data_IF_825531446387
#
_entry.id   IF_825531446387
#
_cell.length_a   1.000
_cell.length_b   1.000
_cell.length_c   1.000
_cell.angle_alpha   90.00
_cell.angle_beta   90.00
_cell.angle_gamma   90.00
#
_symmetry.space_group_name_H-M   'P 1'
#
loop_
_entity.id
_entity.type
_entity.pdbx_description
1 polymer ?
#
# COMPACT_ATOMS: atom_id res chain seq x y z
N UNK A 1 -19.03 3.10 5.91
CA UNK A 1 -17.48 2.77 5.32
C UNK A 1 -17.21 4.48 5.76
N UNK A 2 -16.12 3.88 5.73
CA UNK A 2 -15.10 5.33 6.37
C UNK A 2 -13.62 5.33 5.86
N UNK A 3 -12.84 6.23 5.50
CA UNK A 3 -11.28 6.10 5.38
C UNK A 3 -10.58 5.84 6.54
N UNK A 4 -9.27 5.16 6.41
CA UNK A 4 -8.60 5.65 7.70
C UNK A 4 -8.12 6.82 8.14
N UNK A 5 -8.66 7.96 7.12
CA UNK A 5 -7.56 9.67 7.53
C UNK A 5 -8.64 9.75 8.31
N UNK A 6 -10.25 9.52 7.86
CA UNK A 6 -11.59 10.00 8.68
C UNK A 6 -11.26 9.71 10.26
N UNK A 7 -10.90 8.35 10.58
CA UNK A 7 -11.04 7.04 11.83
C UNK A 7 -10.17 8.03 12.59
N UNK A 8 -8.59 8.05 12.54
CA UNK A 8 -7.02 8.85 12.71
C UNK A 8 -7.67 9.90 13.38
N UNK A 9 -7.40 10.31 14.78
CA UNK A 9 -7.67 11.72 15.62
C UNK A 9 -8.78 11.67 15.48
N UNK A 10 -10.10 10.89 15.51
CA UNK A 10 -11.22 10.44 16.47
C UNK A 10 -10.87 10.51 17.78
N UNK A 11 -11.84 11.24 18.62
CA UNK A 11 -12.03 10.93 19.97
C UNK A 11 -12.82 9.34 20.54
N UNK A 12 -11.64 8.90 21.46
CA UNK A 12 -12.98 7.55 21.69
C UNK A 12 -13.86 8.22 22.74
N UNK A 13 -15.19 7.74 22.78
CA UNK A 13 -16.28 8.23 23.75
C UNK A 13 -16.85 7.02 24.45
N UNK A 14 -17.08 7.07 25.65
CA UNK A 14 -18.06 5.60 26.53
C UNK A 14 -19.07 6.41 26.43
N UNK A 15 -20.30 5.25 25.83
CA UNK A 15 -21.35 5.89 26.18
C UNK A 15 -22.45 5.79 27.77
N UNK A 16 -22.07 4.49 28.24
CA UNK A 16 -22.03 4.56 29.35
C UNK A 16 -21.61 5.77 30.44
N UNK A 17 -20.29 6.10 30.48
CA UNK A 17 -19.49 6.92 31.47
C UNK A 17 -19.83 8.29 31.16
N UNK A 18 -19.85 8.65 29.56
CA UNK A 18 -19.95 10.12 29.30
C UNK A 18 -18.69 10.37 29.12
N UNK A 19 -17.32 9.60 28.80
CA UNK A 19 -16.05 10.15 29.37
C UNK A 19 -15.54 9.55 27.92
N UNK A 20 -14.56 10.73 27.37
CA UNK A 20 -13.87 10.38 26.49
C UNK A 20 -12.29 10.02 26.82
N UNK A 21 -12.12 8.67 26.40
CA UNK A 21 -11.27 7.37 26.79
C UNK A 21 -9.66 7.96 26.37
N UNK A 22 -10.02 8.44 25.06
CA UNK A 22 -8.69 8.60 24.43
C UNK A 22 -9.21 9.25 22.87
N UNK A 23 -7.52 9.13 22.47
CA UNK A 23 -7.94 9.47 20.43
C UNK A 23 -7.06 8.48 19.58
N UNK A 24 -7.56 8.46 18.89
CA UNK A 24 -7.10 7.26 18.03
C UNK A 24 -5.54 7.91 17.29
N UNK A 25 -4.57 6.75 17.61
CA UNK A 25 -3.35 7.35 16.77
C UNK A 25 -2.93 6.23 15.71
N UNK A 26 -3.27 5.31 15.64
CA UNK A 26 -3.14 4.07 14.86
C UNK A 26 -3.83 2.94 14.53
N UNK A 27 -3.97 2.64 13.13
CA UNK A 27 -4.57 0.88 13.62
C UNK A 27 -3.76 -0.37 13.49
N UNK A 28 -4.57 -1.63 14.14
CA UNK A 28 -3.71 -2.54 13.98
C UNK A 28 -4.40 -3.66 12.49
N UNK A 29 -3.67 -3.74 12.01
CA UNK A 29 -4.33 -4.47 10.34
C UNK A 29 -3.94 -6.12 10.68
N UNK A 30 -4.96 -7.06 10.63
CA UNK A 30 -4.98 -8.23 10.80
C UNK A 30 -4.78 -8.26 8.95
N UNK A 31 -3.59 -8.71 8.48
CA UNK A 31 -3.58 -8.74 7.33
C UNK A 31 -3.97 -10.36 6.70
N UNK A 32 -4.05 -11.48 7.24
CA UNK A 32 -4.69 -12.54 6.86
C UNK A 32 -6.08 -12.45 6.39
N UNK A 33 -6.83 -11.92 7.66
CA UNK A 33 -8.64 -11.29 7.67
C UNK A 33 -8.70 -10.31 6.97
N UNK A 34 -7.83 -9.59 6.34
CA UNK A 34 -7.96 -7.85 5.32
C UNK A 34 -8.59 -6.94 6.17
N UNK A 35 -8.37 -7.30 7.39
CA UNK A 35 -9.22 -6.12 8.17
C UNK A 35 -8.46 -5.67 9.49
N UNK A 36 -8.93 -4.35 10.16
CA UNK A 36 -8.68 -3.98 10.98
C UNK A 36 -8.89 -4.66 12.25
N UNK A 37 -8.01 -4.70 12.84
CA UNK A 37 -8.08 -5.68 14.41
C UNK A 37 -8.76 -4.78 15.44
N UNK A 38 -8.20 -3.82 15.51
CA UNK A 38 -8.13 -3.32 16.76
C UNK A 38 -7.33 -1.87 16.45
N UNK A 39 -8.53 -0.54 17.02
CA UNK A 39 -7.63 1.05 16.95
C UNK A 39 -6.29 0.94 18.48
N UNK A 40 -5.16 1.69 17.56
CA UNK A 40 -4.56 2.91 18.71
C UNK A 40 -4.58 3.69 19.43
N UNK A 41 -5.47 3.60 21.43
CA UNK A 41 -5.73 4.69 21.45
C UNK A 41 -4.97 5.20 22.20
N UNK A 42 -4.52 6.81 22.41
CA UNK A 42 -3.61 7.24 23.68
C UNK A 42 -4.94 8.17 24.22
N UNK A 43 -4.38 8.11 25.65
CA UNK A 43 -4.94 8.21 26.67
C UNK A 43 -4.36 9.33 27.51
N UNK A 44 -3.08 10.10 26.77
CA UNK A 44 -1.96 10.88 27.26
C UNK A 44 -1.36 10.10 28.48
N UNK A 45 -1.13 8.91 28.46
CA UNK A 45 -0.55 7.74 29.78
C UNK A 45 0.60 6.61 28.65
N UNK A 46 0.96 7.14 27.88
CA UNK A 46 1.92 6.37 27.03
C UNK A 46 3.19 5.60 27.67
N UNK A 47 3.68 6.42 29.23
CA UNK A 47 4.31 5.47 30.08
C UNK A 47 3.77 4.07 30.50
N UNK A 48 2.17 3.93 30.40
CA UNK A 48 1.52 2.78 30.86
C UNK A 48 1.27 1.64 29.69
N UNK A 49 1.93 1.83 28.91
CA UNK A 49 1.97 1.23 27.35
C UNK A 49 0.76 1.74 26.44
N UNK A 50 0.78 0.51 25.52
CA UNK A 50 -0.29 1.38 24.37
C UNK A 50 -1.83 0.52 24.76
N UNK A 51 -2.73 1.19 24.52
CA UNK A 51 -3.92 0.68 24.52
C UNK A 51 -5.00 0.52 23.04
N UNK A 52 -5.74 -0.07 23.37
CA UNK A 52 -5.98 -0.96 21.81
C UNK A 52 -7.38 -0.64 22.35
N UNK A 53 -8.40 -0.72 21.01
CA UNK A 53 -9.47 -0.67 21.23
C UNK A 53 -10.15 -1.67 20.20
N UNK A 54 -10.63 -3.11 20.46
CA UNK A 54 -11.14 -4.25 19.62
C UNK A 54 -12.12 -3.38 18.30
N UNK A 55 -11.83 -3.74 16.98
CA UNK A 55 -12.65 -3.04 16.66
C UNK A 55 -13.94 -3.40 16.20
N UNK A 56 -14.58 -4.59 17.23
CA UNK A 56 -16.00 -5.60 17.07
C UNK A 56 -16.42 -4.89 18.21
N UNK A 57 -15.38 -4.28 19.33
CA UNK A 57 -16.07 -3.45 20.55
C UNK A 57 -16.51 -1.76 19.65
N UNK A 58 -16.53 -1.88 18.91
CA UNK A 58 -16.90 -0.34 18.38
C UNK A 58 -18.42 -0.19 18.30
N UNK A 59 -19.01 0.85 19.08
CA UNK A 59 -20.67 0.36 18.98
C UNK A 59 -21.12 1.40 18.06
N UNK A 60 -20.07 2.97 17.61
CA UNK A 60 -20.49 3.77 16.49
C UNK A 60 -19.14 4.23 15.91
N UNK A 61 -19.00 3.99 14.42
CA UNK A 61 -18.07 5.07 13.61
C UNK A 61 -18.50 6.33 13.22
N UNK A 62 -18.92 7.83 14.13
CA UNK A 62 -19.13 8.94 13.63
C UNK A 62 -18.22 9.56 13.06
N UNK A 63 -18.86 10.69 12.32
CA UNK A 63 -18.10 12.24 11.79
C UNK A 63 -16.96 12.28 12.94
N UNK A 64 -17.62 12.88 14.11
CA UNK A 64 -16.91 13.79 15.03
C UNK A 64 -16.03 12.59 16.09
N UNK A 65 -16.17 11.28 16.07
CA UNK A 65 -16.36 10.23 17.46
C UNK A 65 -16.57 8.81 17.48
N UNK A 66 -15.48 8.14 17.72
CA UNK A 66 -15.94 6.83 17.91
C UNK A 66 -16.82 6.21 19.32
N UNK A 67 -17.51 5.69 19.25
CA UNK A 67 -18.21 5.32 20.69
C UNK A 67 -18.37 4.00 20.49
N UNK A 68 -17.93 3.85 22.22
CA UNK A 68 -17.78 2.30 22.59
C UNK A 68 -19.06 2.40 23.94
N UNK A 69 -19.73 1.35 24.61
CA UNK A 69 -20.37 1.06 25.52
C UNK A 69 -19.93 2.02 26.96
N UNK A 70 -18.49 1.00 27.02
CA UNK A 70 -17.96 1.29 27.89
C UNK A 70 -16.46 1.32 28.01
N UNK A 71 -15.36 1.59 29.17
CA UNK A 71 -14.44 2.19 29.02
C UNK A 71 -13.39 0.80 29.62
N UNK A 72 -14.33 -0.28 29.49
CA UNK A 72 -13.63 -1.37 29.63
C UNK A 72 -13.17 -2.25 28.68
N UNK A 73 -13.69 -2.07 27.55
CA UNK A 73 -13.11 -2.05 26.12
C UNK A 73 -12.05 -1.80 25.76
N UNK A 74 -11.62 -0.88 26.15
CA UNK A 74 -10.19 -0.60 26.02
C UNK A 74 -9.04 -1.47 26.42
N UNK A 75 -8.11 -2.20 26.11
CA UNK A 75 -7.59 -3.32 26.54
C UNK A 75 -6.14 -2.68 26.57
N UNK A 76 -5.23 -3.36 27.36
CA UNK A 76 -3.79 -3.40 27.49
C UNK A 76 -3.11 -4.59 26.85
N UNK A 77 -2.49 -4.16 25.89
CA UNK A 77 -1.64 -5.19 24.84
C UNK A 77 -1.27 -6.80 25.21
N UNK A 78 -0.79 -6.09 26.95
CA UNK A 78 -0.56 -7.36 28.00
C UNK A 78 -1.79 -8.49 27.66
N UNK A 79 -2.87 -8.32 27.96
CA UNK A 79 -3.95 -8.63 28.02
C UNK A 79 -4.88 -9.26 26.73
N UNK A 80 -3.87 -8.74 25.80
CA UNK A 80 -5.09 -9.54 24.57
C UNK A 80 -3.35 -10.10 23.05
N UNK A 81 -3.46 -11.00 23.60
CA UNK A 81 -1.58 -11.90 22.89
C UNK A 81 -2.47 -11.87 21.39
N UNK A 82 -3.52 -12.01 21.21
CA UNK A 82 -3.67 -11.71 19.18
C UNK A 82 -3.42 -10.33 19.12
N UNK A 83 -3.60 -9.42 19.31
CA UNK A 83 -3.96 -8.79 19.07
C UNK A 83 -2.00 -7.57 18.97
N UNK A 84 -1.21 -8.30 20.48
CA UNK A 84 0.27 -8.17 20.92
C UNK A 84 0.63 -8.80 19.45
N UNK A 85 0.48 -9.97 19.09
CA UNK A 85 0.81 -10.59 17.80
C UNK A 85 1.11 -9.91 16.31
N UNK A 86 -0.14 -9.71 16.06
CA UNK A 86 -0.33 -8.50 15.31
C UNK A 86 0.16 -7.14 15.00
N UNK A 87 0.73 -6.32 16.20
CA UNK A 87 1.72 -5.47 16.46
C UNK A 87 2.97 -5.39 16.28
N UNK A 88 2.93 -6.83 16.76
CA UNK A 88 4.63 -7.45 16.69
C UNK A 88 4.79 -7.56 14.60
N UNK A 89 3.86 -7.93 14.06
CA UNK A 89 3.87 -8.20 12.72
C UNK A 89 4.18 -6.77 12.10
N UNK A 90 3.43 -5.98 12.50
CA UNK A 90 3.63 -4.50 12.03
C UNK A 90 3.34 -4.18 10.41
N UNK A 91 2.18 -5.11 10.34
CA UNK A 91 1.62 -4.76 8.73
C UNK A 91 0.97 -3.51 8.49
N UNK A 92 1.38 -2.42 7.75
CA UNK A 92 0.89 -1.37 7.23
C UNK A 92 0.42 -1.28 5.97
N UNK A 93 -0.77 -1.64 5.56
CA UNK A 93 -1.41 -1.31 4.28
C UNK A 93 -1.03 0.20 3.71
N UNK A 94 -1.16 0.66 3.70
CA UNK A 94 -0.69 2.46 3.44
C UNK A 94 0.79 2.90 3.49
N UNK A 95 1.21 2.97 2.30
CA UNK A 95 2.40 2.99 2.13
C UNK A 95 3.32 1.66 1.61
N UNK A 96 2.32 0.54 1.22
CA UNK A 96 2.71 -0.36 0.10
C UNK A 96 2.83 -0.24 -1.13
N UNK A 97 3.83 -1.12 -1.79
CA UNK A 97 3.93 -0.90 -3.12
C UNK A 97 2.94 -1.61 -3.64
N UNK A 98 1.76 -1.63 -4.76
CA UNK A 98 0.91 -2.62 -5.50
C UNK A 98 1.39 -3.35 -6.43
N UNK A 99 1.85 -4.29 -6.23
CA UNK A 99 2.10 -5.15 -7.52
C UNK A 99 0.95 -6.07 -7.82
N UNK A 100 0.90 -6.23 -9.32
CA UNK A 100 0.05 -7.46 -10.07
C UNK A 100 0.13 -8.99 -9.94
N UNK A 101 -0.30 -10.04 -9.75
CA UNK A 101 0.24 -11.50 -10.03
C UNK A 101 1.41 -11.76 -11.17
N UNK A 102 1.08 -11.04 -11.86
CA UNK A 102 1.89 -10.42 -13.30
C UNK A 102 3.15 -10.03 -12.82
N UNK A 103 3.43 -9.27 -11.56
CA UNK A 103 4.32 -8.49 -11.30
C UNK A 103 4.58 -7.49 -11.56
N UNK A 104 3.59 -6.49 -12.17
CA UNK A 104 4.11 -5.18 -12.43
C UNK A 104 3.25 -4.22 -11.43
N UNK A 105 3.94 -3.19 -11.09
CA UNK A 105 3.59 -2.25 -10.24
C UNK A 105 2.81 -1.25 -10.68
N UNK A 106 1.61 -0.86 -9.76
CA UNK A 106 0.61 -0.44 -10.04
C UNK A 106 0.61 1.33 -9.26
N UNK A 107 1.62 1.46 -8.28
CA UNK A 107 1.84 2.38 -7.49
C UNK A 107 1.79 2.01 -5.98
N UNK A 108 1.27 2.95 -5.22
CA UNK A 108 1.17 2.95 -3.67
C UNK A 108 0.05 3.40 -2.87
N UNK A 109 -0.20 2.38 -2.35
CA UNK A 109 -1.50 2.80 -1.41
C UNK A 109 -1.28 3.78 -0.90
N UNK A 110 -2.15 4.78 -0.99
CA UNK A 110 -2.61 6.04 -0.08
C UNK A 110 -3.30 6.13 0.71
N UNK A 111 -4.59 5.37 0.75
CA UNK A 111 -5.70 5.23 1.87
C UNK A 111 -6.55 3.81 1.98
N UNK A 112 -6.66 3.31 2.60
CA UNK A 112 -7.97 2.37 2.93
C UNK A 112 -9.20 2.57 2.99
N UNK A 113 -10.18 2.02 2.93
CA UNK A 113 -11.76 2.15 3.40
C UNK A 113 -11.87 0.86 3.94
N UNK A 114 -12.48 1.49 5.27
CA UNK A 114 -12.98 0.42 6.17
C UNK A 114 -14.30 0.30 6.16
N UNK A 115 -14.97 -0.60 6.29
CA UNK A 115 -16.58 -1.06 6.65
C UNK A 115 -16.65 -0.99 7.73
N UNK A 116 -18.40 -1.04 8.17
CA UNK A 116 -18.58 -0.91 9.69
C UNK A 116 -18.16 -2.23 10.32
N UNK A 117 -18.24 -3.34 9.68
CA UNK A 117 -17.57 -4.13 10.44
C UNK A 117 -16.10 -4.62 10.28
N UNK A 118 -15.19 -3.61 10.38
CA UNK A 118 -13.53 -3.38 10.22
C UNK A 118 -13.14 -4.30 9.15
N UNK A 119 -13.66 -4.71 7.83
CA UNK A 119 -13.37 -5.41 7.06
C UNK A 119 -12.78 -4.13 6.09
N UNK A 120 -11.80 -4.13 5.90
CA UNK A 120 -11.14 -3.36 4.47
C UNK A 120 -11.72 -3.30 3.19
N UNK A 121 -12.67 -2.87 2.85
CA UNK A 121 -13.37 -2.93 1.56
C UNK A 121 -13.04 -2.47 0.10
N UNK A 122 -11.59 -1.68 0.68
CA UNK A 122 -10.94 -0.92 -0.59
C UNK A 122 -9.94 -0.42 -0.30
N UNK A 123 -8.87 -0.24 -1.37
CA UNK A 123 -7.68 0.69 -1.18
C UNK A 123 -7.41 1.68 -2.16
N UNK A 124 -7.26 2.77 -1.75
CA UNK A 124 -7.18 3.82 -2.88
C UNK A 124 -5.17 3.95 -3.02
N UNK A 125 -4.69 3.99 -4.55
CA UNK A 125 -3.78 3.78 -5.32
C UNK A 125 -3.35 4.67 -5.53
N UNK A 126 -2.07 5.88 -5.01
CA UNK A 126 -1.53 6.59 -5.72
C UNK A 126 -0.47 5.75 -6.93
N UNK A 127 -0.90 6.20 -8.09
CA UNK A 127 -0.15 5.96 -9.27
C UNK A 127 0.77 6.88 -9.69
N UNK A 128 2.48 6.29 -10.22
CA UNK A 128 3.27 6.82 -11.11
C UNK A 128 2.92 7.77 -11.92
N UNK A 129 1.70 8.38 -12.67
CA UNK A 129 1.00 9.43 -13.05
C UNK A 129 0.37 10.53 -12.12
N UNK A 130 0.36 9.74 -11.11
CA UNK A 130 -0.19 11.13 -10.00
C UNK A 130 -1.42 10.71 -9.82
N UNK A 131 -2.42 9.56 -10.90
CA UNK A 131 -3.72 9.20 -10.69
C UNK A 131 -3.98 8.52 -9.49
N UNK A 132 -5.40 8.60 -8.69
CA UNK A 132 -6.20 7.56 -7.58
C UNK A 132 -6.63 7.02 -8.43
N UNK A 133 -6.42 5.63 -8.27
CA UNK A 133 -7.17 4.25 -8.66
C UNK A 133 -7.72 4.12 -7.48
N UNK A 134 -9.21 3.19 -7.31
CA UNK A 134 -9.66 2.09 -6.25
C UNK A 134 -9.70 0.98 -6.84
N UNK A 135 -9.27 0.44 -5.99
CA UNK A 135 -9.26 -0.86 -6.00
C UNK A 135 -10.45 -1.82 -4.79
N UNK A 136 -11.08 -2.38 -5.43
CA UNK A 136 -11.60 -3.27 -4.20
C UNK A 136 -11.18 -4.11 -3.57
N UNK A 137 -11.79 -4.57 -2.58
CA UNK A 137 -11.48 -5.98 -1.26
C UNK A 137 -11.12 -7.15 -2.54
N UNK A 138 -11.74 -7.23 -2.91
CA UNK A 138 -12.36 -8.55 -4.17
C UNK A 138 -10.64 -8.96 -5.09
N UNK A 139 -10.48 -7.68 -5.40
CA UNK A 139 -9.12 -8.02 -6.21
C UNK A 139 -7.85 -8.16 -5.56
N UNK A 140 -8.19 -7.91 -4.19
CA UNK A 140 -6.59 -8.07 -2.93
C UNK A 140 -6.60 -9.32 -3.01
N UNK A 141 -5.36 -9.98 -3.19
CA UNK A 141 -4.84 -11.41 -3.27
C UNK A 141 -4.12 -11.21 -1.75
N UNK A 142 -3.31 -10.24 -1.37
CA UNK A 142 -2.62 -10.72 -0.09
C UNK A 142 -1.96 -9.29 0.21
N UNK A 143 -2.21 -8.51 1.68
CA UNK A 143 -1.62 -7.73 2.84
C UNK A 143 -0.54 -7.79 3.12
N UNK A 144 0.88 -7.61 2.16
CA UNK A 144 1.94 -8.14 2.66
C UNK A 144 2.57 -6.43 3.69
N UNK A 145 3.78 -6.85 4.27
CA UNK A 145 4.09 -5.89 4.90
C UNK A 145 5.21 -4.53 4.04
N UNK A 146 5.73 -5.14 2.98
CA UNK A 146 6.16 -4.17 2.00
C UNK A 146 5.39 -4.10 0.57
N UNK A 147 4.30 -4.77 0.20
CA UNK A 147 4.00 -5.54 -1.05
C UNK A 147 2.41 -5.34 -0.71
N UNK A 148 1.53 -4.99 -1.42
CA UNK A 148 -0.09 -5.38 -1.78
C UNK A 148 0.30 -5.96 -2.86
N UNK A 149 -0.49 -7.10 -3.04
CA UNK A 149 -0.87 -7.99 -4.40
C UNK A 149 -2.26 -8.06 -4.89
N UNK A 150 -2.40 -7.70 -6.04
CA UNK A 150 -3.73 -7.41 -6.58
C UNK A 150 -3.87 -8.68 -8.30
N UNK A 151 -5.38 -8.69 -8.37
CA UNK A 151 -5.66 -9.00 -9.15
C UNK A 151 -5.60 -8.10 -10.83
N UNK A 152 -4.81 -8.35 -11.91
CA UNK A 152 -5.26 -7.62 -13.17
C UNK A 152 -6.67 -7.73 -13.44
N UNK A 153 -6.98 -6.39 -13.77
CA UNK A 153 -8.90 -6.55 -14.27
C UNK A 153 -8.70 -6.75 -15.64
N UNK A 154 -9.26 -8.07 -16.02
CA UNK A 154 -9.75 -8.58 -17.21
C UNK A 154 -10.79 -9.47 -16.81
N UNK A 155 -11.96 -9.87 -15.78
CA UNK A 155 -12.61 -10.89 -15.97
C UNK A 155 -13.89 -9.96 -15.18
N UNK A 156 -15.03 -9.84 -15.79
CA UNK A 156 -16.04 -9.28 -15.37
C UNK A 156 -16.73 -10.45 -14.69
N UNK A 157 -17.10 -10.42 -13.36
CA UNK A 157 -17.62 -11.29 -12.19
C UNK A 157 -18.91 -11.17 -12.14
N UNK A 158 -19.80 -11.90 -13.59
CA UNK A 158 -20.80 -12.40 -13.71
C UNK A 158 -21.23 -13.43 -12.91
N UNK A 159 -21.44 -13.42 -11.88
CA UNK A 159 -22.20 -14.56 -10.61
C UNK A 159 -22.67 -13.74 -9.77
N UNK A 160 -23.82 -12.79 -9.93
CA UNK A 160 -24.54 -12.53 -8.89
C UNK A 160 -25.87 -11.87 -8.77
N UNK A 161 -26.61 -11.86 -10.35
CA UNK A 161 -27.82 -12.05 -10.70
C UNK A 161 -28.43 -13.12 -11.47
N UNK A 162 -28.41 -14.38 -10.94
CA UNK A 162 -29.66 -15.18 -11.34
C UNK A 162 -30.17 -15.64 -10.00
N UNK A 163 -31.25 -15.19 -9.79
CA UNK A 163 -31.94 -15.37 -8.89
C UNK A 163 -33.13 -14.04 -8.73
N UNK A 164 -34.16 -13.85 -9.90
CA UNK A 164 -35.28 -13.32 -9.68
C UNK A 164 -35.88 -12.95 -11.54
N UNK A 165 -36.85 -13.65 -11.70
CA UNK A 165 -37.49 -13.61 -12.71
C UNK A 165 -37.59 -14.69 -13.82
N UNK A 166 -38.66 -15.76 -13.27
CA UNK A 166 -39.34 -16.54 -14.26
C UNK A 166 -40.68 -16.21 -14.01
N UNK A 167 -41.50 -16.34 -15.50
CA UNK A 167 -43.13 -16.40 -15.36
C UNK A 167 -43.06 -14.35 -16.02
N UNK A 168 -43.45 -14.41 -17.95
CA UNK A 168 -44.23 -14.74 -18.86
C UNK A 168 -44.07 -14.05 -19.75
N UNK A 169 -43.64 -15.02 -20.80
CA UNK A 169 -44.89 -16.19 -21.54
C UNK A 169 -44.23 -16.38 -23.06
N UNK A 170 -44.83 -17.49 -23.99
CA UNK A 170 -44.32 -17.91 -25.31
C UNK A 170 -44.76 -16.86 -26.48
N UNK A 171 -43.74 -17.02 -27.16
CA UNK A 171 -44.44 -17.73 -28.27
C UNK A 171 -43.27 -17.89 -29.28
N UNK A 172 -43.13 -19.26 -30.26
CA UNK A 172 -42.49 -19.70 -31.33
C UNK A 172 -43.23 -20.27 -32.76
N UNK A 173 -43.32 -19.33 -33.78
CA UNK A 173 -43.07 -20.89 -34.78
C UNK A 173 -41.41 -20.69 -35.42
N UNK A 174 -40.42 -21.59 -35.33
CA UNK A 174 -40.65 -22.43 -36.93
C UNK A 174 -39.31 -21.51 -37.95
N UNK A 175 -38.00 -22.65 -38.12
CA UNK A 175 -37.75 -23.03 -38.96
C UNK A 175 -37.42 -22.08 -40.72
N UNK A 176 -36.31 -21.87 -41.37
CA UNK A 176 -35.41 -23.17 -41.83
C UNK A 176 -33.96 -22.00 -42.46
N UNK A 177 -32.30 -22.57 -42.23
CA UNK A 177 -31.73 -22.57 -43.36
C UNK A 177 -30.50 -23.24 -43.26
N UNK A 178 -30.39 -24.35 -43.30
CA UNK A 178 -28.70 -24.81 -43.28
C UNK A 178 -28.11 -24.55 -44.74
N UNK A 179 -26.49 -23.69 -44.38
CA UNK A 179 -25.79 -24.18 -46.15
C UNK A 179 -24.28 -23.81 -44.84
N UNK A 180 -23.57 -25.13 -44.59
CA UNK A 180 -22.04 -25.64 -45.59
C UNK A 180 -21.23 -24.62 -45.45
N UNK A 181 -20.09 -24.85 -44.16
CA UNK A 181 -18.99 -25.78 -44.74
C UNK A 181 -17.79 -25.32 -45.20
N UNK A 182 -16.53 -25.12 -44.92
CA UNK A 182 -15.21 -25.22 -45.42
C UNK A 182 -14.69 -23.32 -45.41
N UNK A 183 -13.33 -23.18 -44.80
CA UNK A 183 -12.15 -24.13 -44.89
C UNK A 183 -10.99 -23.65 -43.62
N UNK A 184 -10.44 -24.42 -43.28
CA UNK A 184 -9.36 -23.92 -42.45
C UNK A 184 -7.80 -23.58 -43.75
N UNK A 185 -6.41 -23.63 -43.30
CA UNK A 185 -6.05 -22.92 -41.74
C UNK A 185 -4.51 -22.17 -42.47
N UNK A 186 -3.73 -22.09 -40.68
CA UNK A 186 -2.61 -21.81 -41.39
C UNK A 186 -1.95 -19.83 -41.21
N UNK A 187 -1.28 -20.08 -40.10
CA UNK A 187 -0.14 -19.65 -40.03
C UNK A 187 0.67 -19.75 -38.82
N UNK A 188 1.19 -20.06 -37.58
CA UNK A 188 2.11 -20.17 -36.78
C UNK A 188 3.60 -19.47 -37.18
N UNK A 189 4.33 -18.33 -36.95
CA UNK A 189 5.80 -18.74 -36.98
C UNK A 189 6.38 -17.70 -36.15
N UNK A 190 7.08 -18.21 -35.78
CA UNK A 190 7.85 -17.71 -34.15
C UNK A 190 9.41 -17.14 -34.16
N UNK A 191 9.28 -16.29 -33.08
CA UNK A 191 10.85 -16.01 -32.26
C UNK A 191 11.56 -14.60 -33.24
N UNK A 192 11.61 -14.06 -32.37
CA UNK A 192 13.75 -13.51 -31.99
C UNK A 192 13.34 -12.33 -31.20
N UNK A 193 14.41 -12.42 -29.88
CA UNK A 193 15.85 -11.58 -29.62
C UNK A 193 15.36 -10.28 -28.95
N UNK A 194 15.65 -10.28 -27.81
CA UNK A 194 16.27 -8.91 -27.14
C UNK A 194 17.10 -9.79 -25.99
N UNK A 195 18.76 -9.40 -25.98
CA UNK A 195 19.05 -8.37 -25.96
C UNK A 195 19.03 -8.20 -24.21
N UNK A 196 20.03 -7.99 -23.31
CA UNK A 196 20.59 -7.25 -22.16
C UNK A 196 20.10 -6.13 -22.15
N UNK A 197 19.30 -5.92 -20.64
CA UNK A 197 19.01 -4.27 -20.16
C UNK A 197 18.27 -4.77 -18.81
N UNK A 198 18.79 -5.09 -17.95
CA UNK A 198 19.30 -4.13 -16.96
C UNK A 198 18.27 -2.63 -16.58
N UNK A 199 17.17 -2.71 -15.81
CA UNK A 199 16.94 -1.93 -15.00
C UNK A 199 16.60 -1.99 -13.23
N UNK A 200 17.41 -2.32 -12.59
CA UNK A 200 17.23 -1.66 -11.18
C UNK A 200 16.16 -0.57 -10.75
N UNK A 201 15.83 -0.65 -9.92
CA UNK A 201 14.76 0.75 -9.32
C UNK A 201 15.79 2.08 -8.28
N UNK A 202 16.92 1.80 -8.56
CA UNK A 202 18.05 2.66 -7.62
C UNK A 202 18.13 4.47 -8.86
N UNK A 203 17.69 4.03 -9.65
CA UNK A 203 18.05 5.54 -11.19
C UNK A 203 17.08 6.75 -10.86
N UNK A 204 16.01 6.25 -10.17
CA UNK A 204 14.71 7.41 -9.96
C UNK A 204 15.28 8.47 -8.76
N UNK A 205 15.95 8.09 -7.56
CA UNK A 205 16.06 8.49 -6.55
C UNK A 205 17.95 9.42 -6.94
N UNK A 206 18.31 8.96 -7.47
CA UNK A 206 19.78 8.89 -8.12
C UNK A 206 19.95 10.19 -9.15
N UNK A 207 18.75 10.03 -9.80
CA UNK A 207 18.72 11.04 -11.11
C UNK A 207 18.97 12.62 -10.05
N UNK A 208 18.02 12.96 -9.64
CA UNK A 208 17.94 14.06 -8.99
C UNK A 208 18.71 15.01 -7.59
N UNK A 209 19.26 13.90 -6.81
CA UNK A 209 20.04 14.18 -6.38
C UNK A 209 21.63 13.82 -7.37
N UNK A 210 21.78 13.41 -8.50
CA UNK A 210 23.22 13.26 -9.41
C UNK A 210 23.18 15.13 -9.77
N UNK A 211 22.20 15.89 -10.51
CA UNK A 211 21.92 17.10 -11.03
C UNK A 211 21.97 18.11 -9.89
N UNK A 212 21.62 17.81 -8.85
CA UNK A 212 22.00 18.75 -7.73
C UNK A 212 22.93 19.16 -7.24
N UNK A 213 24.11 17.85 -7.65
CA UNK A 213 25.18 17.69 -6.84
C UNK A 213 26.38 18.37 -8.26
N UNK A 214 26.05 18.08 -9.60
CA UNK A 214 26.76 18.26 -10.23
C UNK A 214 27.34 19.84 -10.51
N UNK A 215 28.73 20.23 -10.65
CA UNK A 215 28.98 21.39 -10.50
C UNK A 215 28.90 22.10 -9.09
N UNK A 216 28.69 21.86 -8.33
CA UNK A 216 29.31 22.10 -6.63
C UNK A 216 30.28 21.77 -6.51
N UNK A 217 30.91 22.42 -5.14
CA UNK A 217 32.31 22.02 -4.86
C UNK A 217 32.13 21.12 -3.69
N UNK A 218 33.20 20.19 -3.36
CA UNK A 218 33.04 19.49 -2.11
C UNK A 218 33.58 20.14 -1.02
N UNK A 219 33.17 20.69 0.22
CA UNK A 219 33.62 21.70 1.24
C UNK A 219 34.74 20.46 2.25
N UNK A 220 34.84 19.10 1.85
CA UNK A 220 35.85 18.37 2.58
C UNK A 220 36.45 17.32 1.42
N UNK A 221 37.58 17.16 1.73
CA UNK A 221 38.02 15.70 0.52
C UNK A 221 37.85 14.30 1.35
N UNK A 222 37.14 13.87 0.15
CA UNK A 222 35.91 12.67 0.06
C UNK A 222 37.07 11.88 -0.80
N UNK A 223 37.48 10.64 0.50
CA UNK A 223 38.22 9.09 -0.13
C UNK A 223 37.26 7.93 0.07
N UNK A 224 37.78 6.47 -0.82
CA UNK A 224 37.20 5.38 -1.06
C UNK A 224 38.03 4.92 0.85
N UNK A 225 37.21 3.72 0.92
CA UNK A 225 38.22 2.79 1.79
C UNK A 225 39.24 2.67 2.39
N UNK A 226 39.79 1.89 0.77
CA UNK A 226 41.00 2.00 0.28
C UNK A 226 41.92 3.13 0.14
N UNK A 227 41.53 4.15 0.36
CA UNK A 227 42.45 5.14 0.54
C UNK A 227 42.81 5.89 -0.27
N UNK A 228 41.53 5.54 -1.73
CA UNK A 228 41.90 6.68 -3.15
C UNK A 228 41.05 8.11 -3.36
N UNK A 229 41.87 9.14 -3.77
CA UNK A 229 40.48 9.85 -3.51
C UNK A 229 39.05 9.82 -4.35
N UNK A 230 38.46 10.67 -3.91
CA UNK A 230 37.29 10.98 -5.24
C UNK A 230 37.20 12.25 -5.12
N UNK A 231 37.16 13.12 -3.98
CA UNK A 231 37.56 14.70 -4.58
C UNK A 231 38.18 15.39 -3.67
N UNK A 232 39.09 16.30 -3.91
CA UNK A 232 39.62 16.95 -2.81
C UNK A 232 38.95 18.03 -2.30
N UNK A 233 38.94 19.03 -1.42
CA UNK A 233 38.41 19.66 -0.58
C UNK A 233 38.27 20.42 -1.73
N UNK A 234 37.34 21.49 -1.72
CA UNK A 234 37.11 23.06 -2.97
C UNK A 234 37.49 22.35 -4.84
N UNK A 235 37.20 20.68 -4.96
CA UNK A 235 37.20 20.35 -5.98
C UNK A 235 35.91 20.45 -6.52
N UNK A 236 35.29 20.65 -7.74
CA UNK A 236 34.62 20.38 -8.23
C UNK A 236 33.60 19.53 -9.07
N UNK A 237 32.63 18.76 -8.73
CA UNK A 237 31.59 17.76 -8.36
C UNK A 237 31.52 17.74 -9.83
N UNK A 238 32.14 17.12 -10.58
CA UNK A 238 31.85 16.29 -12.01
C UNK A 238 31.46 14.98 -12.37
N UNK A 239 30.63 14.75 -13.20
CA UNK A 239 30.31 13.45 -13.69
C UNK A 239 31.08 12.10 -13.15
N UNK A 240 32.56 12.53 -13.32
CA UNK A 240 33.31 11.39 -12.99
C UNK A 240 33.25 10.79 -11.31
N UNK A 241 33.36 12.23 -10.84
CA UNK A 241 33.33 12.40 -9.19
C UNK A 241 32.06 11.64 -9.26
N UNK A 242 30.99 11.76 -9.71
CA UNK A 242 29.46 11.49 -8.68
C UNK A 242 29.50 9.91 -9.23
N UNK A 243 30.56 9.53 -10.42
CA UNK A 243 30.20 7.90 -10.85
C UNK A 243 31.47 6.79 -9.67
N UNK A 244 32.57 7.98 -9.74
CA UNK A 244 33.48 7.28 -8.28
C UNK A 244 32.70 7.30 -7.07
N UNK A 245 32.17 7.90 -6.83
CA UNK A 245 31.48 8.01 -5.47
C UNK A 245 30.38 7.23 -5.26
N UNK A 246 29.70 6.80 -6.28
CA UNK A 246 28.62 5.70 -6.23
C UNK A 246 29.34 4.32 -6.43
N UNK A 247 30.06 4.10 -7.24
CA UNK A 247 30.78 2.98 -7.22
C UNK A 247 31.63 2.83 -5.74
N UNK A 248 31.64 3.67 -4.98
CA UNK A 248 32.63 3.26 -3.45
C UNK A 248 31.80 3.68 -2.46
N UNK A 249 30.27 3.43 -3.00
CA UNK A 249 29.49 3.49 -1.81
C UNK A 249 29.19 5.29 -0.63
N UNK A 250 29.77 6.31 -1.39
CA UNK A 250 30.24 7.15 -0.77
C UNK A 250 29.64 8.79 -1.23
N UNK A 251 28.56 8.46 -2.05
CA UNK A 251 27.33 9.26 -2.39
C UNK A 251 26.50 9.75 -1.98
N UNK A 252 26.23 9.04 -0.47
CA UNK A 252 25.63 9.77 0.76
C UNK A 252 26.32 11.16 1.11
N UNK A 253 27.67 10.50 1.01
CA UNK A 253 28.29 11.78 1.88
C UNK A 253 29.11 12.45 1.36
N UNK A 254 29.22 12.35 -0.06
CA UNK A 254 29.58 13.57 -1.16
C UNK A 254 28.61 14.69 -1.17
N UNK A 255 26.99 13.70 -1.04
CA UNK A 255 25.80 14.55 -0.90
C UNK A 255 25.61 15.38 -0.10
N UNK A 256 26.17 14.99 1.11
CA UNK A 256 26.23 16.16 2.18
C UNK A 256 27.46 17.05 2.55
N UNK A 257 28.43 17.14 1.75
CA UNK A 257 29.79 17.78 1.50
C UNK A 257 30.22 18.32 0.51
N UNK A 258 29.22 19.40 0.06
CA UNK A 258 28.80 20.67 -0.58
C UNK A 258 28.23 21.47 -0.55
N UNK A 259 28.91 22.54 -1.16
CA UNK A 259 28.59 23.99 -1.03
C UNK A 259 28.09 24.39 -2.31
#
# INVERSE_FOLDING_TARGET
>A
MKKSAEILGLPVISILEGKELGTVKDLVVDASGGAVAALIVDDGKWYLGAKLLPFGAITGLGEYAITVDSSEYILSVVKSPELEQLLIENVKVIGTKVLTKTGRIQGTVSEIVIDDTGKIAACEISENNGAISNVPAQRIVTFGKSVLIITDEDQPTHIAAAMAKTMEKHDIPVVNERLAVQTTPTSAVAVQSGKETDDDPTRKFDEKHRKFLLGKKASRRIETDNGMIIVDQGGEITEEVLQKAKLAGKFVELSMSVQ
#
